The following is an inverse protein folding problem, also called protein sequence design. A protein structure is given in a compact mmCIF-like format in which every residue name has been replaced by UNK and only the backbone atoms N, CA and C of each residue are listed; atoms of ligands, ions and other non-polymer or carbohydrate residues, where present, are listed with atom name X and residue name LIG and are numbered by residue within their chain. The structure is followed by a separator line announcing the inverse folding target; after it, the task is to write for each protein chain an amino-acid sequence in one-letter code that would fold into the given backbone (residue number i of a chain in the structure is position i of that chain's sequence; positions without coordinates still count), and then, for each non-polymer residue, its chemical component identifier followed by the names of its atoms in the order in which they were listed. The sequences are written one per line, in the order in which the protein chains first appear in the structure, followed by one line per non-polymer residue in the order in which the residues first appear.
data_IF_071985077446
#
_entry.id   IF_071985077446
#
_cell.length_a   1.000
_cell.length_b   1.000
_cell.length_c   1.000
_cell.angle_alpha   90.00
_cell.angle_beta   90.00
_cell.angle_gamma   90.00
#
_symmetry.space_group_name_H-M   'P 1'
#
loop_
_entity.id
_entity.type
_entity.pdbx_description
1 polymer ?
#
# COMPACT_ATOMS: atom_id res chain seq x y z
N UNK A 1 0.88 25.97 -2.07
CA UNK A 1 0.77 24.04 -2.53
C UNK A 1 1.76 23.76 -2.39
N UNK A 2 1.60 22.53 -1.30
CA UNK A 2 2.97 21.16 -1.08
C UNK A 2 2.48 20.42 -2.58
N UNK A 3 2.90 20.38 -3.47
CA UNK A 3 2.34 18.84 -4.32
C UNK A 3 3.00 17.85 -3.24
N UNK A 4 2.03 16.64 -2.77
CA UNK A 4 2.25 15.95 -2.10
C UNK A 4 2.35 14.65 -3.21
N UNK A 5 1.35 14.75 -4.00
CA UNK A 5 1.51 13.49 -4.73
C UNK A 5 2.95 13.15 -6.37
N UNK A 6 3.89 13.49 -5.59
CA UNK A 6 4.88 13.49 -6.55
C UNK A 6 6.34 12.84 -6.88
N UNK A 7 5.98 11.64 -5.91
CA UNK A 7 7.20 11.08 -5.58
C UNK A 7 6.92 9.27 -6.10
N UNK A 8 7.23 8.61 -6.72
CA UNK A 8 7.09 7.65 -7.67
C UNK A 8 7.46 6.46 -6.48
N UNK A 9 6.01 5.70 -5.90
CA UNK A 9 5.89 4.83 -4.86
C UNK A 9 6.75 3.38 -5.41
N UNK A 10 7.67 2.79 -4.35
CA UNK A 10 7.84 1.74 -4.29
C UNK A 10 6.32 0.58 -4.08
N UNK A 11 5.96 0.02 -5.50
CA UNK A 11 5.28 -1.24 -5.47
C UNK A 11 6.28 -2.28 -5.44
N UNK A 12 6.01 -3.95 -4.77
CA UNK A 12 6.59 -4.71 -5.24
C UNK A 12 5.89 -5.07 -7.03
N UNK A 13 6.83 -6.21 -7.69
CA UNK A 13 6.45 -6.34 -9.03
C UNK A 13 5.41 -7.30 -9.42
N UNK A 14 4.41 -7.41 -9.80
CA UNK A 14 3.32 -8.22 -10.18
C UNK A 14 3.78 -9.44 -10.40
N UNK A 15 3.70 -10.54 -9.24
CA UNK A 15 3.75 -12.00 -9.57
C UNK A 15 2.50 -12.51 -10.13
N UNK A 16 3.16 -13.20 -11.15
CA UNK A 16 1.90 -13.93 -11.96
C UNK A 16 0.24 -15.02 -11.51
N UNK A 17 -0.62 -14.57 -11.38
CA UNK A 17 -1.62 -15.33 -9.74
C UNK A 17 -2.49 -15.24 -10.83
N UNK A 18 -3.12 -16.54 -10.82
CA UNK A 18 -4.69 -16.90 -11.25
C UNK A 18 -5.47 -16.67 -10.35
N UNK A 19 -6.48 -15.36 -10.51
CA UNK A 19 -7.81 -15.19 -10.40
C UNK A 19 -7.67 -13.91 -8.95
N UNK A 20 -9.04 -13.62 -9.24
CA UNK A 20 -9.62 -12.37 -7.72
C UNK A 20 -9.63 -13.26 -5.90
N UNK A 21 -7.69 -13.70 -5.47
CA UNK A 21 -7.86 -14.32 -4.53
C UNK A 21 -7.44 -13.18 -3.78
N UNK A 22 -7.59 -12.89 -2.56
CA UNK A 22 -6.87 -12.01 -1.62
C UNK A 22 -5.59 -12.18 -1.37
N UNK A 23 -5.22 -13.61 -1.33
CA UNK A 23 -3.46 -14.08 -0.89
C UNK A 23 -3.14 -13.47 -1.47
N UNK A 24 -2.89 -13.42 -2.99
CA UNK A 24 -1.24 -12.32 -3.49
C UNK A 24 -1.19 -10.93 -3.07
N UNK A 25 -2.55 -10.23 -2.99
CA UNK A 25 -2.37 -8.76 -2.43
C UNK A 25 -1.90 -8.80 -1.21
N UNK A 26 -2.71 -9.59 -0.36
CA UNK A 26 -2.02 -9.75 0.73
C UNK A 26 -0.58 -10.06 0.90
N UNK A 27 -0.01 -10.77 0.59
CA UNK A 27 1.38 -11.21 0.59
C UNK A 27 2.11 -10.26 -0.35
N UNK A 28 1.70 -9.31 -1.13
CA UNK A 28 2.14 -8.37 -1.54
C UNK A 28 2.52 -7.07 -0.60
N UNK A 29 1.33 -6.96 -0.28
CA UNK A 29 1.09 -5.47 1.08
C UNK A 29 2.08 -5.75 2.57
N UNK A 30 2.08 -7.45 2.76
CA UNK A 30 3.04 -7.93 3.81
C UNK A 30 4.61 -7.76 3.31
N UNK A 31 5.02 -7.63 1.79
CA UNK A 31 6.24 -7.75 1.69
C UNK A 31 6.53 -6.11 1.13
N UNK A 32 5.70 -5.47 0.79
CA UNK A 32 5.83 -3.98 1.11
C UNK A 32 6.19 -3.42 2.33
N UNK A 33 4.98 -3.64 3.40
CA UNK A 33 5.29 -3.67 4.83
C UNK A 33 6.92 -3.89 5.12
N UNK A 34 6.79 -4.83 5.21
CA UNK A 34 8.64 -5.38 5.49
C UNK A 34 9.80 -4.49 5.10
N UNK A 35 9.59 -3.92 3.96
CA UNK A 35 10.76 -3.08 3.64
C UNK A 35 11.01 -2.17 4.90
N UNK A 36 11.76 -1.78 5.58
CA UNK A 36 12.61 -0.89 6.75
C UNK A 36 13.27 0.35 6.40
N UNK A 37 13.74 0.58 4.72
CA UNK A 37 14.36 0.90 4.03
C UNK A 37 14.12 2.30 3.54
N UNK A 38 14.16 3.50 3.69
CA UNK A 38 13.58 4.63 3.12
C UNK A 38 13.65 5.07 1.76
N UNK A 39 14.54 3.92 1.43
CA UNK A 39 15.16 4.02 -0.54
C UNK A 39 15.35 2.87 -0.77
N UNK A 40 14.45 2.56 -1.78
CA UNK A 40 14.59 1.14 -2.55
C UNK A 40 15.65 1.38 -3.41
N UNK A 41 16.78 0.79 -2.89
CA UNK A 41 18.33 0.40 -3.32
C UNK A 41 18.90 1.88 -4.16
N UNK A 42 18.96 2.06 -5.67
CA UNK A 42 19.32 2.84 -5.99
C UNK A 42 18.28 3.57 -7.25
N UNK A 43 17.48 2.82 -6.72
CA UNK A 43 16.11 3.06 -8.00
C UNK A 43 15.57 4.63 -7.70
N UNK A 44 15.94 5.45 -6.44
CA UNK A 44 15.40 6.66 -6.59
C UNK A 44 13.77 6.72 -6.21
N UNK A 45 13.26 5.28 -6.06
CA UNK A 45 11.86 5.26 -5.36
C UNK A 45 11.89 5.45 -3.84
N UNK A 46 10.98 6.26 -3.66
CA UNK A 46 11.03 6.74 -1.88
C UNK A 46 9.93 5.44 -1.27
N UNK A 47 10.17 5.12 0.06
CA UNK A 47 9.49 4.42 0.85
C UNK A 47 8.24 5.33 2.32
N UNK A 48 7.47 5.51 1.99
CA UNK A 48 7.08 6.48 2.79
C UNK A 48 6.38 5.54 4.42
N UNK A 49 6.58 3.82 4.16
CA UNK A 49 6.00 3.43 4.78
C UNK A 49 6.97 2.45 5.79
N UNK A 50 8.44 2.74 5.49
CA UNK A 50 9.91 2.19 6.13
C UNK A 50 9.93 2.52 7.69
N UNK A 51 8.87 3.61 8.37
CA UNK A 51 9.00 3.89 9.73
C UNK A 51 7.74 3.35 10.57
N UNK A 52 6.58 2.66 9.83
CA UNK A 52 5.26 2.01 9.74
C UNK A 52 5.66 0.72 10.37
N UNK A 53 4.28 0.36 11.42
CA UNK A 53 4.29 -0.75 11.64
C UNK A 53 2.38 -1.29 11.14
N UNK A 54 2.99 -1.75 10.19
CA UNK A 54 1.26 -1.95 9.60
C UNK A 54 1.01 -3.50 9.04
N UNK A 55 0.24 -4.15 9.52
CA UNK A 55 -0.29 -5.35 9.38
C UNK A 55 -1.58 -5.71 8.53
N UNK A 56 -1.64 -6.05 7.52
CA UNK A 56 -3.17 -6.88 6.87
C UNK A 56 -3.95 -7.45 7.85
N UNK A 57 -4.67 -6.66 8.22
CA UNK A 57 -6.18 -7.71 9.49
C UNK A 57 -6.98 -8.31 8.57
N UNK A 58 -7.66 -7.59 7.16
CA UNK A 58 -8.31 -8.40 6.50
C UNK A 58 -8.40 -7.69 4.96
N UNK A 59 -8.81 -8.58 3.57
CA UNK A 59 -8.90 -8.17 2.42
C UNK A 59 -10.25 -8.60 1.86
N UNK A 60 -10.88 -7.80 1.58
CA UNK A 60 -11.97 -8.30 0.74
C UNK A 60 -12.39 -7.52 -0.56
N UNK A 61 -12.53 -8.69 -1.30
CA UNK A 61 -12.43 -8.05 -3.12
C UNK A 61 -14.09 -8.19 -3.61
N UNK A 62 -14.57 -7.40 -4.39
CA UNK A 62 -16.32 -7.23 -4.51
C UNK A 62 -15.92 -5.94 -5.36
N UNK A 63 -17.03 -7.13 -6.46
CA UNK A 63 -17.17 -6.32 -8.13
C UNK A 63 -15.43 -4.83 -8.39
N UNK A 64 -14.61 -5.61 -8.57
CA UNK A 64 -13.30 -4.64 -9.28
C UNK A 64 -12.64 -3.78 -8.16
N UNK A 65 -13.72 -3.55 -6.58
CA UNK A 65 -13.05 -3.15 -5.28
C UNK A 65 -12.33 -3.74 -4.69
N UNK A 66 -11.34 -3.82 -4.06
CA UNK A 66 -10.06 -4.28 -2.84
C UNK A 66 -10.21 -3.36 -2.08
N UNK A 67 -11.08 -3.77 -1.28
CA UNK A 67 -11.33 -3.08 0.64
C UNK A 67 -10.74 -3.57 1.74
N UNK A 68 -9.34 -2.96 2.52
CA UNK A 68 -8.50 -3.79 2.40
C UNK A 68 -8.13 -2.71 4.25
N UNK A 69 -8.58 -3.18 5.28
CA UNK A 69 -8.53 -3.06 6.41
C UNK A 69 -6.76 -3.37 6.89
N UNK A 70 -6.44 -2.05 7.51
CA UNK A 70 -5.19 -2.34 8.22
C UNK A 70 -4.85 -1.84 9.93
N UNK A 71 -4.18 -2.66 10.29
CA UNK A 71 -4.21 -2.16 11.85
C UNK A 71 -2.37 -2.05 11.95
N UNK A 72 -2.27 -1.12 13.42
CA UNK A 72 -0.63 -0.62 13.62
C UNK A 72 -0.45 0.26 13.75
N UNK A 73 0.46 0.94 13.68
CA UNK A 73 1.04 2.17 13.98
C UNK A 73 1.09 2.70 12.58
N UNK A 74 1.15 4.48 12.43
CA UNK A 74 1.62 5.19 11.24
C UNK A 74 2.31 5.94 12.40
N UNK A 75 3.88 5.88 11.31
CA UNK A 75 4.29 7.37 11.79
C UNK A 75 4.56 8.67 10.41
N UNK A 76 3.65 9.72 10.97
CA UNK A 76 3.87 10.58 10.32
C UNK A 76 5.07 11.49 10.60
N UNK A 77 5.97 11.89 9.50
CA UNK A 77 7.03 12.57 9.83
C UNK A 77 6.68 14.12 9.14
N UNK A 78 5.57 13.96 8.13
CA UNK A 78 5.50 15.50 7.52
C UNK A 78 3.97 14.99 7.13
N UNK A 79 3.26 16.50 6.57
CA UNK A 79 2.11 16.65 5.61
C UNK A 79 1.91 15.65 4.68
N UNK A 80 3.02 15.40 3.83
CA UNK A 80 2.97 14.10 2.78
C UNK A 80 2.95 13.08 2.92
N UNK A 81 2.57 12.74 4.11
CA UNK A 81 3.26 10.81 4.16
C UNK A 81 2.09 10.18 4.57
N UNK A 82 0.79 10.96 5.13
CA UNK A 82 -0.46 10.54 4.86
C UNK A 82 -0.89 9.98 3.28
N UNK A 83 -0.73 11.09 2.25
CA UNK A 83 -1.12 10.67 1.14
C UNK A 83 -0.18 9.87 0.22
N UNK A 84 1.69 9.85 0.66
CA UNK A 84 2.07 8.69 0.30
C UNK A 84 1.73 7.35 0.57
N UNK A 85 1.52 7.43 1.94
CA UNK A 85 1.68 6.03 2.46
C UNK A 85 0.11 5.32 1.46
N UNK A 86 -1.15 6.28 1.70
CA UNK A 86 -2.34 6.03 1.14
C UNK A 86 -1.96 5.17 -0.38
N UNK A 87 -1.10 6.35 -0.96
CA UNK A 87 -0.92 5.90 -2.63
C UNK A 87 0.05 4.65 -2.65
N UNK A 88 1.45 4.48 -1.80
CA UNK A 88 1.66 3.71 -1.93
C UNK A 88 0.86 1.67 -1.67
N UNK A 89 -0.22 1.89 -1.24
CA UNK A 89 -0.97 0.91 -0.37
C UNK A 89 -2.01 0.67 -2.14
N UNK A 90 -2.03 1.82 -1.78
CA UNK A 90 -3.19 1.68 -3.39
C UNK A 90 -2.61 1.27 -4.72
N UNK A 91 -1.33 1.98 -4.97
CA UNK A 91 -0.70 1.35 -6.28
C UNK A 91 -0.35 -0.35 -6.21
N UNK A 92 -0.15 -0.58 -4.70
CA UNK A 92 0.13 -2.10 -4.34
C UNK A 92 -0.81 -3.02 -5.09
N UNK A 93 -1.92 -2.45 -5.01
CA UNK A 93 -3.36 -3.13 -4.98
C UNK A 93 -4.02 -2.90 -6.37
N UNK A 94 -3.38 -1.53 -7.21
CA UNK A 94 -3.88 -1.63 -8.45
C UNK A 94 -3.57 -1.92 -9.62
N UNK A 95 -2.01 -3.02 -9.06
CA UNK A 95 -1.37 -3.59 -10.01
C UNK A 95 -1.80 -4.96 -10.48
N UNK A 96 -2.94 -5.14 -9.68
CA UNK A 96 -3.61 -6.35 -9.79
C UNK A 96 -4.67 -5.76 -11.14
N UNK A 97 -4.97 -6.69 -12.09
CA UNK A 97 -5.58 -6.30 -13.49
C UNK A 97 -7.33 -6.51 -12.83
N UNK A 98 -7.51 -7.04 -11.93
CA UNK A 98 -9.01 -7.52 -11.17
C UNK A 98 -9.42 -6.31 -10.29
N UNK A 99 -8.48 -5.30 -10.04
CA UNK A 99 -8.50 -4.38 -8.75
C UNK A 99 -8.68 -2.80 -9.68
N UNK A 100 -10.09 -2.41 -10.16
CA UNK A 100 -10.28 -0.94 -10.21
C UNK A 100 -10.59 0.26 -8.66
N UNK A 101 -10.49 0.05 -8.12
CA UNK A 101 -11.00 0.49 -6.83
C UNK A 101 -10.03 0.03 -5.96
N UNK A 102 -10.31 0.57 -4.85
CA UNK A 102 -9.22 0.52 -3.43
C UNK A 102 -9.38 1.60 -2.31
N UNK A 103 -10.40 0.95 -1.12
CA UNK A 103 -10.71 1.02 -0.01
C UNK A 103 -9.69 0.50 1.02
N UNK A 104 -9.09 1.51 1.65
CA UNK A 104 -8.48 1.17 2.84
C UNK A 104 -8.55 1.89 3.96
N UNK A 105 -8.71 1.13 5.24
CA UNK A 105 -8.97 1.46 6.86
C UNK A 105 -7.34 1.11 7.18
N UNK A 106 -7.07 2.43 8.37
CA UNK A 106 -6.51 1.92 9.55
C UNK A 106 -7.28 2.02 11.01
N UNK A 107 -7.05 0.78 12.00
CA UNK A 107 -7.62 0.67 12.96
C UNK A 107 -8.96 1.24 12.96
N UNK A 108 -9.58 0.68 11.49
CA UNK A 108 -11.11 1.02 12.05
C UNK A 108 -11.02 2.63 11.37
N UNK A 109 -10.43 3.36 11.13
CA UNK A 109 -10.64 4.64 10.37
C UNK A 109 -9.97 4.47 9.08
N UNK A 110 -11.24 5.20 8.22
CA UNK A 110 -10.62 5.39 6.69
C UNK A 110 -9.59 6.34 6.43
N UNK A 111 -8.53 5.84 5.85
CA UNK A 111 -7.58 6.65 5.22
C UNK A 111 -8.12 7.28 4.20
#
# INVERSE_FOLDING_TARGET
MIYCDAYPVVAPAPTPHPGPSPAPLEAALGEHFAIDTRTYGQSGLYNALYQSDLRVEGIDIRDGEAIINLSGTFLMEGVCDEPRVRGQIEQTALQFSTIDRVTVSLNGELL
#
